data_IF_901322616901
#
_entry.id   IF_901322616901
#
_cell.length_a   1.000
_cell.length_b   1.000
_cell.length_c   1.000
_cell.angle_alpha   90.00
_cell.angle_beta   90.00
_cell.angle_gamma   90.00
#
_symmetry.space_group_name_H-M   'P 1'
#
loop_
_entity.id
_entity.type
_entity.pdbx_description
1 polymer ?
#
# COMPACT_ATOMS: atom_id res chain seq x y z
N UNK A 1 51.43 2.23 -16.25
CA UNK A 1 52.06 3.29 -15.34
C UNK A 1 51.60 3.53 -14.02
N UNK A 2 52.08 3.66 -12.64
CA UNK A 2 51.67 4.51 -11.42
C UNK A 2 50.46 3.40 -10.84
N UNK A 3 50.76 2.89 -10.15
CA UNK A 3 49.89 2.41 -9.12
C UNK A 3 49.59 3.75 -7.33
N UNK A 4 48.61 3.51 -7.43
CA UNK A 4 48.64 4.65 -5.94
C UNK A 4 48.26 3.68 -4.62
N UNK A 5 48.91 3.55 -4.00
CA UNK A 5 48.54 2.71 -2.44
C UNK A 5 47.94 3.44 -1.97
N UNK A 6 46.64 3.42 -0.72
CA UNK A 6 46.48 3.92 0.13
C UNK A 6 46.27 3.31 1.38
N UNK A 7 47.00 3.52 2.44
CA UNK A 7 47.41 3.03 3.46
C UNK A 7 46.74 3.20 4.34
N UNK A 8 46.14 2.34 5.69
CA UNK A 8 45.53 2.28 6.87
C UNK A 8 46.56 2.41 7.84
N UNK A 9 46.24 3.79 8.23
CA UNK A 9 46.62 4.09 9.70
C UNK A 9 46.11 3.25 11.18
N UNK A 10 46.44 2.61 11.42
CA UNK A 10 46.06 1.72 13.00
C UNK A 10 46.92 2.49 14.02
N UNK A 11 45.90 3.37 15.27
CA UNK A 11 46.72 4.16 15.90
C UNK A 11 46.60 3.49 17.09
N UNK A 12 47.53 2.80 17.65
CA UNK A 12 47.77 1.84 18.86
C UNK A 12 48.12 2.85 20.40
N UNK A 13 47.37 3.07 20.83
CA UNK A 13 47.63 4.05 22.14
C UNK A 13 47.91 2.69 23.31
N UNK A 14 49.34 3.50 23.35
CA UNK A 14 50.66 2.40 24.69
C UNK A 14 49.81 3.14 25.96
N UNK A 15 49.85 2.64 27.08
CA UNK A 15 49.98 2.97 28.18
C UNK A 15 51.45 2.91 29.01
N UNK A 16 51.38 3.94 29.54
CA UNK A 16 52.82 4.36 30.53
C UNK A 16 52.29 4.06 31.90
N UNK A 17 52.74 3.60 33.04
CA UNK A 17 52.86 3.56 34.67
C UNK A 17 53.53 4.17 34.80
N UNK A 18 53.28 4.64 35.57
CA UNK A 18 54.42 5.36 36.34
C UNK A 18 53.56 5.81 38.25
N UNK A 19 54.50 5.00 38.68
CA UNK A 19 53.88 4.80 40.18
C UNK A 19 54.55 5.92 40.91
N UNK A 20 53.78 7.06 41.93
CA UNK A 20 54.38 7.16 43.53
C UNK A 20 53.77 8.84 43.57
N UNK A 21 53.33 8.79 44.95
CA UNK A 21 52.70 9.83 45.77
C UNK A 21 51.55 10.01 46.38
N UNK A 22 51.18 9.28 47.54
CA UNK A 22 49.98 9.48 48.86
C UNK A 22 49.50 10.72 48.76
N UNK A 23 48.50 11.18 48.60
CA UNK A 23 48.02 12.72 49.52
C UNK A 23 46.60 12.40 49.34
N UNK A 24 45.82 11.74 50.82
CA UNK A 24 44.33 11.68 51.53
C UNK A 24 44.29 13.27 50.64
N UNK A 25 43.35 12.94 49.81
CA UNK A 25 41.93 14.23 49.41
C UNK A 25 40.78 13.73 49.87
N UNK A 26 40.08 14.77 50.74
CA UNK A 26 38.63 14.06 50.88
C UNK A 26 37.62 14.24 50.01
N UNK A 27 36.67 13.05 50.13
CA UNK A 27 35.95 12.89 49.24
C UNK A 27 34.79 14.21 49.29
N UNK A 28 34.07 14.97 48.30
CA UNK A 28 33.25 15.91 48.56
C UNK A 28 31.79 14.70 48.54
N UNK A 29 30.95 15.24 50.23
CA UNK A 29 30.13 14.35 49.96
C UNK A 29 28.75 14.60 48.59
N UNK A 30 28.76 13.67 48.36
CA UNK A 30 27.65 13.41 47.23
C UNK A 30 26.15 14.11 47.39
N UNK A 31 25.90 15.34 47.23
CA UNK A 31 24.94 15.91 47.46
C UNK A 31 23.38 14.97 46.62
N UNK A 32 22.89 14.32 47.89
CA UNK A 32 21.41 13.99 47.09
C UNK A 32 20.82 15.03 46.51
N UNK A 33 20.38 14.44 45.60
CA UNK A 33 19.08 15.41 44.81
C UNK A 33 17.89 14.90 45.21
N UNK A 34 17.37 15.60 45.76
CA UNK A 34 16.03 14.95 46.60
C UNK A 34 15.19 14.53 44.95
N UNK A 35 14.97 12.99 45.06
CA UNK A 35 13.51 12.30 44.42
C UNK A 35 12.31 13.49 45.20
N UNK A 36 11.86 13.78 44.68
CA UNK A 36 10.45 14.65 44.50
C UNK A 36 9.57 13.68 44.79
N UNK A 37 9.26 13.00 45.21
CA UNK A 37 7.85 11.97 44.77
C UNK A 37 6.88 12.91 44.93
N UNK A 38 6.31 13.01 43.89
CA UNK A 38 5.37 13.88 43.14
C UNK A 38 4.21 13.16 43.40
N UNK A 39 3.85 13.48 45.25
CA UNK A 39 2.71 12.59 46.03
C UNK A 39 1.18 13.26 44.92
N UNK A 40 0.67 12.30 44.44
CA UNK A 40 -0.29 12.46 43.48
C UNK A 40 -1.57 12.94 44.55
N UNK A 41 -1.86 14.19 44.59
CA UNK A 41 -3.13 14.60 45.12
C UNK A 41 -4.38 13.64 44.64
N UNK A 42 -5.31 13.65 45.59
CA UNK A 42 -6.58 13.13 45.91
C UNK A 42 -7.25 14.01 45.59
N UNK A 43 -8.64 14.34 44.37
CA UNK A 43 -9.58 15.26 44.20
C UNK A 43 -10.49 15.63 45.39
N UNK A 44 -10.36 16.32 45.78
CA UNK A 44 -11.33 16.62 47.02
C UNK A 44 -13.34 17.01 46.46
N UNK A 45 -13.77 16.51 47.69
CA UNK A 45 -15.34 16.32 47.29
C UNK A 45 -16.58 17.00 46.14
N UNK A 46 -15.37 18.52 46.15
CA UNK A 46 -16.18 19.20 45.45
C UNK A 46 -15.91 19.47 43.96
N UNK A 47 -14.54 18.39 43.32
CA UNK A 47 -14.15 18.80 42.36
C UNK A 47 -14.25 18.18 41.06
N UNK A 48 -14.91 19.21 40.26
CA UNK A 48 -15.18 18.82 38.57
C UNK A 48 -14.32 17.76 38.01
N UNK A 49 -14.40 16.88 37.72
CA UNK A 49 -14.10 16.44 36.12
C UNK A 49 -13.40 17.04 35.73
N UNK A 50 -12.51 17.35 35.45
CA UNK A 50 -11.84 18.27 33.95
C UNK A 50 -11.67 17.13 32.15
N UNK A 51 -10.67 16.44 32.87
CA UNK A 51 -9.72 15.47 31.84
C UNK A 51 -9.73 13.75 32.31
N UNK A 52 -10.22 13.62 31.13
CA UNK A 52 -9.57 11.69 31.08
C UNK A 52 -8.41 11.69 30.17
N UNK A 53 -7.56 11.17 30.43
CA UNK A 53 -6.27 10.86 29.28
C UNK A 53 -5.68 9.37 29.84
N UNK A 54 -6.22 8.86 28.80
CA UNK A 54 -5.09 7.43 28.26
C UNK A 54 -3.46 7.49 28.80
N UNK A 55 -2.91 7.26 29.95
CA UNK A 55 -1.49 7.41 30.45
C UNK A 55 -0.68 6.24 29.49
N UNK A 56 -1.19 5.08 29.29
CA UNK A 56 -0.54 4.10 28.89
C UNK A 56 -1.35 3.24 28.27
N UNK A 57 -1.20 2.98 26.86
CA UNK A 57 -2.20 2.61 25.68
C UNK A 57 -1.86 1.33 26.32
N UNK A 58 -3.07 0.35 25.46
CA UNK A 58 -3.06 -0.93 25.82
C UNK A 58 -1.25 -1.84 24.93
N UNK A 59 -1.72 -2.83 25.60
CA UNK A 59 -0.28 -4.10 25.07
C UNK A 59 -0.31 -4.01 23.68
N UNK A 60 -1.50 -4.22 23.13
CA UNK A 60 -1.79 -4.82 21.64
C UNK A 60 -2.96 -3.33 21.18
N UNK A 61 -1.88 -2.88 19.75
CA UNK A 61 -2.67 -2.00 19.34
C UNK A 61 -2.90 -2.16 17.80
N UNK A 62 -2.46 -3.43 17.30
CA UNK A 62 -2.50 -4.22 16.03
C UNK A 62 -3.18 -5.35 16.30
N UNK A 63 -4.86 -5.53 15.36
CA UNK A 63 -5.98 -6.61 15.45
C UNK A 63 -6.20 -6.63 13.84
N UNK A 64 -6.61 -8.16 13.61
CA UNK A 64 -7.53 -8.36 12.45
C UNK A 64 -8.52 -8.09 12.52
N UNK A 65 -9.63 -7.70 11.46
CA UNK A 65 -10.88 -7.19 11.37
C UNK A 65 -11.60 -9.06 12.27
N UNK A 66 -12.65 -8.62 13.13
CA UNK A 66 -13.54 -9.86 14.22
C UNK A 66 -13.01 -10.38 15.07
N UNK A 67 -11.07 -9.43 15.48
CA UNK A 67 -10.49 -9.54 16.49
C UNK A 67 -11.62 -9.16 17.77
N UNK A 68 -11.39 -10.19 19.12
CA UNK A 68 -11.22 -9.02 20.58
C UNK A 68 -10.94 -7.92 20.83
N UNK A 69 -11.16 -6.83 21.32
CA UNK A 69 -10.20 -6.21 21.73
C UNK A 69 -9.56 -6.25 22.96
N UNK A 70 -8.31 -6.09 23.06
CA UNK A 70 -7.37 -6.36 24.61
C UNK A 70 -7.08 -5.61 25.12
N UNK A 71 -7.36 -4.92 26.26
CA UNK A 71 -7.32 -3.57 26.96
C UNK A 71 -6.14 -4.16 28.06
N UNK A 72 -5.46 -5.25 27.68
CA UNK A 72 -4.28 -5.64 28.70
C UNK A 72 -3.28 -3.99 28.76
N UNK A 73 -2.72 -4.10 29.35
CA UNK A 73 -1.95 -2.58 29.92
C UNK A 73 -2.48 -1.40 29.68
N UNK A 74 -3.72 -1.49 29.42
CA UNK A 74 -3.90 0.09 29.15
C UNK A 74 -4.53 0.66 30.91
N UNK A 75 -3.63 2.21 30.77
CA UNK A 75 -4.16 2.74 31.95
C UNK A 75 -5.01 3.93 31.76
N UNK A 76 -5.97 4.42 32.64
CA UNK A 76 -6.67 5.97 32.30
C UNK A 76 -6.65 6.73 33.63
N UNK A 77 -5.93 8.11 33.33
CA UNK A 77 -6.00 8.85 34.22
C UNK A 77 -7.36 9.82 34.51
N UNK A 78 -8.25 10.18 35.31
CA UNK A 78 -8.78 11.28 35.79
C UNK A 78 -8.62 12.66 36.37
N UNK A 79 -8.38 13.62 35.81
CA UNK A 79 -8.02 14.81 35.79
C UNK A 79 -8.59 15.96 36.41
N UNK A 80 -9.05 16.29 37.98
CA UNK A 80 -9.72 17.02 38.36
C UNK A 80 -9.58 19.07 38.27
N UNK A 81 -10.70 19.21 38.82
CA UNK A 81 -10.27 21.04 38.66
C UNK A 81 -9.48 22.03 39.83
N UNK A 82 -9.39 20.89 41.06
CA UNK A 82 -8.54 20.74 41.85
C UNK A 82 -7.22 20.72 41.36
N UNK A 83 -6.38 20.15 40.40
CA UNK A 83 -5.05 19.63 40.64
C UNK A 83 -5.25 17.90 41.20
N UNK A 84 -6.07 17.56 41.22
CA UNK A 84 -6.30 16.31 42.05
C UNK A 84 -6.79 15.29 40.66
N UNK A 85 -5.95 13.74 41.11
CA UNK A 85 -5.68 12.70 39.67
C UNK A 85 -6.11 11.61 40.81
N UNK A 86 -7.05 10.89 39.97
CA UNK A 86 -7.13 9.76 40.18
C UNK A 86 -6.60 8.46 39.22
N UNK A 87 -5.53 7.61 39.52
CA UNK A 87 -4.69 7.05 38.72
C UNK A 87 -5.79 5.32 38.50
N UNK A 88 -5.80 4.70 36.89
CA UNK A 88 -6.35 3.99 36.96
C UNK A 88 -7.54 3.43 37.09
N UNK A 89 -8.13 4.49 36.95
CA UNK A 89 -9.87 4.97 36.41
C UNK A 89 -10.69 3.44 35.86
N UNK A 90 -11.68 2.81 36.25
CA UNK A 90 -12.51 1.87 35.83
C UNK A 90 -12.71 2.40 34.52
N UNK A 91 -12.90 1.26 33.56
CA UNK A 91 -13.78 1.44 32.14
C UNK A 91 -14.25 -0.07 31.73
N UNK A 92 -14.97 0.55 30.71
CA UNK A 92 -15.83 -0.18 29.90
C UNK A 92 -15.89 -0.69 28.81
N UNK A 93 -15.45 -1.36 27.97
CA UNK A 93 -15.00 -1.33 26.72
C UNK A 93 -16.72 -1.32 25.77
N UNK A 94 -16.63 -0.70 24.77
CA UNK A 94 -17.93 -0.33 24.26
C UNK A 94 -17.40 -1.32 23.05
N UNK A 95 -16.57 -1.27 22.00
CA UNK A 95 -16.47 -1.92 21.02
C UNK A 95 -15.72 -3.26 21.26
N UNK A 96 -16.11 -4.22 21.96
CA UNK A 96 -15.64 -5.63 22.14
C UNK A 96 -15.27 -6.52 20.81
N UNK A 97 -15.57 -6.64 19.40
CA UNK A 97 -14.98 -6.94 18.71
C UNK A 97 -14.52 -5.77 17.49
N UNK A 98 -13.67 -5.94 17.23
CA UNK A 98 -12.80 -4.98 16.28
C UNK A 98 -14.01 -5.08 14.41
N UNK A 99 -14.26 -3.84 14.43
CA UNK A 99 -14.99 -4.16 13.23
C UNK A 99 -13.88 -3.59 11.94
N UNK A 100 -14.06 -4.55 10.70
CA UNK A 100 -13.04 -4.27 9.49
C UNK A 100 -12.94 -2.32 9.00
N UNK A 101 -11.89 -2.01 8.81
CA UNK A 101 -11.58 -0.85 8.37
C UNK A 101 -11.62 0.38 9.24
N UNK A 102 -11.81 0.10 10.71
CA UNK A 102 -12.15 0.72 11.76
C UNK A 102 -10.40 1.74 12.55
N UNK A 103 -10.35 2.53 12.60
CA UNK A 103 -8.98 3.03 13.41
C UNK A 103 -8.93 3.06 14.54
N UNK A 104 -9.89 2.98 15.48
CA UNK A 104 -10.15 3.46 16.85
C UNK A 104 -11.63 2.60 17.63
N UNK A 105 -11.09 1.98 18.50
CA UNK A 105 -11.84 1.04 19.38
C UNK A 105 -12.86 2.31 20.59
N UNK A 106 -13.74 1.82 21.42
CA UNK A 106 -14.02 2.88 22.29
C UNK A 106 -14.69 2.31 23.96
N UNK A 107 -13.76 2.91 24.62
CA UNK A 107 -14.17 2.47 25.96
C UNK A 107 -15.07 3.73 26.67
N UNK A 108 -15.89 3.15 27.36
CA UNK A 108 -16.46 4.18 28.58
C UNK A 108 -15.49 4.34 30.10
N UNK A 109 -15.65 5.77 30.12
CA UNK A 109 -15.02 5.71 31.47
C UNK A 109 -15.85 6.89 31.94
N UNK A 110 -16.17 6.35 33.26
CA UNK A 110 -17.48 7.58 33.92
C UNK A 110 -18.26 7.90 32.68
N UNK A 111 -18.88 8.98 32.63
CA UNK A 111 -19.89 9.81 31.88
C UNK A 111 -18.98 10.41 30.26
N UNK A 112 -18.05 9.86 30.01
CA UNK A 112 -17.45 10.15 28.58
C UNK A 112 -16.96 9.00 28.13
N UNK A 113 -16.98 9.32 26.68
CA UNK A 113 -16.20 8.14 25.71
C UNK A 113 -14.83 8.33 25.21
N UNK A 114 -14.23 7.06 25.20
CA UNK A 114 -12.74 7.52 24.97
C UNK A 114 -12.61 6.58 23.82
N UNK A 115 -11.63 7.54 22.58
CA UNK A 115 -11.64 6.71 21.73
C UNK A 115 -10.02 6.40 21.94
N UNK A 116 -9.60 5.11 21.48
CA UNK A 116 -8.33 3.96 21.84
C UNK A 116 -8.13 4.11 19.89
N UNK A 117 -7.01 4.30 19.86
CA UNK A 117 -6.60 4.67 18.10
C UNK A 117 -5.42 2.65 17.90
N UNK A 118 -5.86 2.06 16.96
CA UNK A 118 -6.05 0.71 16.48
C UNK A 118 -5.12 0.79 15.62
N UNK A 119 -4.64 -0.17 15.36
CA UNK A 119 -4.43 -0.49 13.74
C UNK A 119 -5.24 -2.00 13.24
N UNK A 120 -6.34 -1.79 12.37
CA UNK A 120 -6.99 -2.86 11.70
C UNK A 120 -6.29 -3.28 10.55
N UNK A 121 -5.70 -4.46 10.35
CA UNK A 121 -4.73 -5.49 9.65
C UNK A 121 -6.21 -5.90 8.96
N UNK A 122 -6.71 -6.37 7.19
CA UNK A 122 -7.37 -6.83 6.66
C UNK A 122 -5.91 -8.34 7.00
N UNK A 123 -6.84 -9.48 7.04
CA UNK A 123 -6.36 -10.99 7.53
C UNK A 123 -5.18 -11.37 6.12
N UNK A 124 -5.37 -10.57 5.32
CA UNK A 124 -4.87 -10.76 3.72
C UNK A 124 -3.90 -10.21 3.28
N UNK A 125 -3.81 -8.93 4.65
CA UNK A 125 -2.27 -8.42 4.45
C UNK A 125 -1.15 -8.63 5.70
N UNK A 126 -1.67 -9.44 6.11
CA UNK A 126 -0.82 -10.16 7.12
C UNK A 126 0.77 -10.18 6.50
N UNK A 127 1.48 -9.71 7.67
CA UNK A 127 3.82 -9.73 6.77
C UNK A 127 3.44 -11.00 6.05
N UNK A 128 2.94 -12.13 6.55
CA UNK A 128 3.50 -13.47 5.68
C UNK A 128 3.15 -13.01 4.01
N UNK A 129 1.91 -12.42 3.94
CA UNK A 129 1.83 -12.14 2.39
C UNK A 129 2.62 -11.12 1.67
N UNK A 130 3.46 -10.16 2.66
CA UNK A 130 4.27 -9.22 2.03
C UNK A 130 5.15 -9.62 0.82
N UNK A 131 5.64 -8.72 -0.01
CA UNK A 131 6.42 -8.86 -1.16
C UNK A 131 7.61 -9.26 -0.60
N UNK A 132 7.88 -8.48 0.34
CA UNK A 132 9.53 -8.86 1.42
C UNK A 132 9.34 -10.31 1.85
N UNK A 133 8.36 -11.21 2.15
CA UNK A 133 8.76 -12.86 2.02
C UNK A 133 8.21 -13.40 0.93
N UNK A 134 8.18 -12.70 -0.25
CA UNK A 134 7.60 -13.70 -1.48
C UNK A 134 9.50 -14.39 -2.12
N UNK A 135 9.23 -15.66 -2.52
CA UNK A 135 10.58 -15.97 -2.67
C UNK A 135 10.77 -15.87 -4.19
N UNK A 136 12.43 -15.71 -4.54
CA UNK A 136 12.74 -14.75 -5.15
C UNK A 136 13.45 -16.13 -6.96
N UNK A 137 12.55 -16.03 -7.44
CA UNK A 137 13.35 -17.47 -8.93
C UNK A 137 14.82 -16.90 -9.07
N UNK A 138 15.65 -17.39 -9.27
CA UNK A 138 16.75 -17.52 -9.48
C UNK A 138 16.74 -18.16 -11.32
N UNK A 139 17.40 -17.18 -11.81
CA UNK A 139 17.88 -17.77 -13.40
C UNK A 139 16.29 -17.21 -14.09
N UNK A 140 15.54 -16.70 -13.76
CA UNK A 140 14.00 -16.40 -14.20
C UNK A 140 14.33 -15.80 -16.08
N UNK A 141 13.78 -16.39 -16.82
CA UNK A 141 13.92 -16.36 -17.93
C UNK A 141 13.00 -14.74 -18.84
N UNK A 142 13.05 -14.06 -17.25
CA UNK A 142 12.66 -12.60 -17.33
C UNK A 142 13.39 -11.94 -16.60
N UNK A 143 14.56 -12.46 -15.88
CA UNK A 143 15.37 -11.43 -14.88
C UNK A 143 16.32 -10.59 -15.71
N UNK A 144 16.22 -9.39 -14.94
CA UNK A 144 16.63 -8.20 -15.51
C UNK A 144 15.29 -7.36 -16.45
N UNK A 145 14.30 -7.65 -17.15
CA UNK A 145 13.10 -7.15 -17.84
C UNK A 145 12.57 -6.12 -17.29
N UNK A 146 12.37 -5.02 -17.85
CA UNK A 146 11.54 -4.02 -17.27
C UNK A 146 10.30 -3.71 -17.74
N UNK A 147 9.62 -3.30 -16.63
CA UNK A 147 7.92 -4.03 -17.23
C UNK A 147 7.17 -2.13 -16.42
N UNK A 148 6.40 -1.84 -17.77
CA UNK A 148 5.87 -0.20 -17.31
C UNK A 148 4.58 -0.91 -16.68
N UNK A 149 3.84 -0.19 -15.56
CA UNK A 149 2.66 -0.69 -15.06
C UNK A 149 1.75 0.96 -15.04
N UNK A 150 0.73 1.01 -15.94
CA UNK A 150 0.18 1.89 -15.89
C UNK A 150 -1.64 2.14 -15.10
N UNK A 151 -1.87 2.16 -14.11
CA UNK A 151 -3.25 2.28 -13.31
C UNK A 151 -3.47 2.92 -12.36
N UNK A 152 -5.02 2.84 -11.71
CA UNK A 152 -5.19 3.22 -10.38
C UNK A 152 -5.00 2.40 -9.43
N UNK A 153 -6.23 2.49 -8.35
CA UNK A 153 -6.32 2.13 -6.66
C UNK A 153 -5.58 0.42 -7.15
N UNK A 154 -5.98 0.13 -7.57
CA UNK A 154 -6.21 -1.77 -8.01
C UNK A 154 -3.94 -1.56 -8.66
N UNK A 155 -3.84 -0.79 -9.45
CA UNK A 155 -2.15 -1.11 -9.67
C UNK A 155 -1.37 -0.17 -8.76
N UNK A 156 -2.08 0.51 -8.16
CA UNK A 156 -1.47 1.58 -6.60
C UNK A 156 -1.41 0.38 -5.59
N UNK A 157 -2.34 -0.59 -5.30
CA UNK A 157 -2.35 -1.08 -4.22
C UNK A 157 -3.19 -0.62 -2.88
N UNK A 158 -3.99 0.46 -3.32
CA UNK A 158 -4.81 1.25 -2.27
C UNK A 158 -5.28 0.35 -0.95
N UNK A 159 -5.38 -1.07 -1.19
CA UNK A 159 -5.92 -1.66 -0.14
C UNK A 159 -5.12 -2.84 0.16
N UNK A 160 -3.84 -2.84 -0.07
CA UNK A 160 -2.73 -3.87 -0.05
C UNK A 160 -1.27 -3.43 0.30
N UNK A 161 -1.80 -2.31 1.18
CA UNK A 161 -0.32 -1.07 1.73
C UNK A 161 0.79 -0.65 0.55
N UNK A 162 0.32 -0.98 -0.81
CA UNK A 162 1.30 -0.38 -1.92
C UNK A 162 1.67 -1.85 -2.48
N UNK A 163 1.58 -2.55 -2.38
CA UNK A 163 2.29 -3.86 -2.60
C UNK A 163 0.84 -4.64 -3.91
N UNK A 164 1.60 -4.89 -4.91
CA UNK A 164 0.53 -5.39 -6.11
C UNK A 164 1.04 -6.56 -7.06
N UNK A 165 0.68 -6.86 -7.63
CA UNK A 165 0.92 -8.18 -8.76
C UNK A 165 2.00 -7.45 -9.61
N UNK A 166 2.95 -6.06 -9.26
CA UNK A 166 3.17 -5.50 -10.21
C UNK A 166 5.00 -5.76 -9.08
N UNK A 167 4.62 -5.46 -8.02
CA UNK A 167 5.68 -5.21 -7.31
C UNK A 167 5.75 -7.15 -6.87
N UNK A 168 5.04 -8.01 -6.33
CA UNK A 168 5.37 -9.17 -6.32
C UNK A 168 5.75 -10.05 -7.89
N UNK A 169 5.22 -9.81 -9.11
CA UNK A 169 6.35 -10.13 -10.10
C UNK A 169 7.94 -9.89 -10.24
N UNK A 170 7.95 -8.74 -10.19
CA UNK A 170 9.27 -7.86 -9.77
C UNK A 170 9.91 -8.62 -9.59
N UNK A 171 9.52 -8.83 -7.64
CA UNK A 171 10.47 -9.76 -6.50
C UNK A 171 10.49 -11.05 -6.61
N UNK A 172 9.32 -11.91 -7.08
CA UNK A 172 9.41 -13.32 -7.46
C UNK A 172 10.43 -13.37 -8.87
N UNK A 173 10.75 -12.85 -10.17
CA UNK A 173 10.96 -12.98 -11.05
C UNK A 173 12.28 -12.20 -11.31
N UNK A 174 12.77 -11.60 -10.46
CA UNK A 174 14.27 -10.49 -10.38
C UNK A 174 14.13 -9.31 -11.65
N UNK A 175 12.53 -8.93 -12.05
CA UNK A 175 12.38 -7.72 -13.01
C UNK A 175 12.40 -6.39 -12.26
N UNK A 176 12.14 -5.64 -13.55
CA UNK A 176 12.03 -4.06 -12.70
C UNK A 176 10.40 -3.70 -13.25
N UNK A 177 9.82 -3.55 -11.86
CA UNK A 177 8.65 -2.53 -11.97
C UNK A 177 8.27 -1.16 -11.89
N UNK A 178 8.54 -0.68 -13.17
CA UNK A 178 7.88 0.82 -13.05
C UNK A 178 6.48 1.53 -12.85
N UNK A 179 5.76 1.62 -11.85
CA UNK A 179 4.65 1.57 -11.72
C UNK A 179 4.54 3.31 -11.39
N UNK A 180 3.63 3.44 -12.68
CA UNK A 180 2.68 4.76 -12.25
C UNK A 180 1.10 4.38 -12.31
N UNK A 181 0.47 4.48 -10.96
CA UNK A 181 -0.55 4.39 -10.31
C UNK A 181 -0.75 5.63 -9.25
N UNK A 182 -2.20 6.39 -9.89
CA UNK A 182 -2.58 6.70 -8.50
C UNK A 182 -4.17 6.47 -8.07
N UNK A 183 -4.61 6.29 -7.11
CA UNK A 183 -5.94 5.75 -6.70
C UNK A 183 -7.31 6.86 -7.16
N UNK A 184 -8.04 6.06 -7.50
CA UNK A 184 -9.51 6.99 -8.30
C UNK A 184 -9.43 7.74 -9.67
N UNK A 185 -8.48 7.63 -9.76
CA UNK A 185 -8.15 8.12 -11.76
C UNK A 185 -8.35 7.59 -12.70
N UNK A 186 -8.79 8.00 -13.65
CA UNK A 186 -9.85 7.63 -15.06
C UNK A 186 -8.15 7.00 -16.37
N UNK A 187 -9.10 6.20 -17.01
CA UNK A 187 -7.68 6.27 -18.63
C UNK A 187 -8.02 7.59 -19.35
N UNK A 188 -9.81 7.93 -19.29
CA UNK A 188 -9.99 8.99 -19.67
C UNK A 188 -9.66 10.50 -19.18
N UNK A 189 -9.57 11.50 -19.74
CA UNK A 189 -9.42 12.65 -19.81
C UNK A 189 -10.44 13.76 -19.10
N UNK A 190 -11.76 12.86 -19.09
CA UNK A 190 -12.67 13.00 -18.25
C UNK A 190 -12.49 13.57 -16.92
N UNK A 191 -11.72 13.32 -15.94
CA UNK A 191 -11.16 13.81 -14.69
C UNK A 191 -9.56 13.96 -14.89
N UNK A 192 -9.22 14.86 -14.13
CA UNK A 192 -8.41 15.15 -13.69
C UNK A 192 -6.55 14.24 -12.92
N UNK A 193 -5.47 14.31 -13.66
CA UNK A 193 -4.13 13.01 -13.29
C UNK A 193 -5.34 11.55 -14.04
N UNK A 194 -5.72 11.85 -15.04
CA UNK A 194 -6.02 10.56 -15.88
C UNK A 194 -4.71 9.75 -16.19
N UNK A 195 -5.01 8.37 -16.47
CA UNK A 195 -4.03 7.41 -17.18
C UNK A 195 -2.93 8.20 -18.75
N UNK A 196 -3.83 8.75 -19.15
CA UNK A 196 -3.44 9.63 -20.33
C UNK A 196 -2.60 10.90 -19.69
N UNK A 197 -2.63 11.69 -18.79
CA UNK A 197 -2.24 12.60 -18.50
C UNK A 197 -0.90 12.18 -18.05
N UNK A 198 -0.73 11.53 -17.21
CA UNK A 198 0.40 11.13 -16.67
C UNK A 198 1.41 9.92 -17.27
N UNK A 199 0.75 9.02 -18.15
CA UNK A 199 1.53 8.94 -19.16
C UNK A 199 2.36 9.88 -19.80
N UNK A 200 1.41 10.67 -20.67
CA UNK A 200 2.28 11.70 -21.28
C UNK A 200 3.52 12.46 -20.48
N UNK A 201 2.94 12.64 -19.28
CA UNK A 201 4.05 13.43 -18.43
C UNK A 201 5.41 12.52 -18.19
N UNK A 202 4.88 11.28 -17.99
CA UNK A 202 6.04 10.09 -18.17
C UNK A 202 7.01 10.38 -18.94
N UNK A 203 6.75 10.15 -20.30
CA UNK A 203 7.05 10.41 -21.77
C UNK A 203 7.96 11.31 -21.59
N UNK A 204 7.43 12.42 -21.10
CA UNK A 204 8.50 13.70 -21.55
C UNK A 204 9.34 13.48 -19.81
N UNK A 205 9.60 12.91 -19.38
CA UNK A 205 10.40 12.95 -17.85
C UNK A 205 11.45 12.38 -18.41
N UNK A 206 12.39 13.11 -17.29
CA UNK A 206 13.92 12.13 -17.60
C UNK A 206 14.41 10.90 -17.20
N UNK A 207 12.99 10.61 -16.22
CA UNK A 207 12.70 9.57 -15.53
C UNK A 207 12.33 7.98 -16.42
N UNK A 208 12.33 8.99 -17.83
CA UNK A 208 11.35 7.70 -18.87
C UNK A 208 12.44 6.36 -19.13
N UNK A 209 11.94 5.30 -18.84
CA UNK A 209 12.65 4.38 -19.27
C UNK A 209 12.61 3.99 -20.96
N UNK A 210 14.61 3.79 -21.70
CA UNK A 210 14.84 3.78 -22.67
C UNK A 210 14.17 2.66 -23.28
N UNK A 211 13.78 1.70 -22.70
CA UNK A 211 13.14 0.19 -23.22
C UNK A 211 12.53 -0.28 -22.37
N UNK A 212 11.90 -0.86 -23.11
CA UNK A 212 10.00 -2.02 -22.05
C UNK A 212 10.50 -3.43 -22.30
N UNK A 213 10.16 -4.40 -21.80
CA UNK A 213 9.86 -5.50 -22.23
C UNK A 213 8.16 -5.70 -22.39
N UNK A 214 7.68 -4.94 -21.77
CA UNK A 214 6.17 -4.79 -21.54
C UNK A 214 5.58 -3.68 -20.83
N UNK A 215 4.50 -3.46 -21.70
CA UNK A 215 4.05 -2.40 -21.22
C UNK A 215 2.46 -2.82 -20.86
N UNK A 216 1.82 -2.54 -19.36
CA UNK A 216 0.97 -2.93 -18.58
C UNK A 216 -0.02 -1.78 -18.66
N UNK A 217 -1.60 -2.36 -18.65
CA UNK A 217 -2.42 -1.07 -18.59
C UNK A 217 -3.81 -1.94 -17.87
N UNK A 218 -3.83 -0.60 -16.55
CA UNK A 218 -5.50 -1.09 -16.01
C UNK A 218 -6.56 -0.99 -16.86
N UNK A 219 -7.79 -1.59 -17.46
CA UNK A 219 -8.69 -1.18 -17.45
C UNK A 219 -9.17 -0.73 -16.04
N UNK A 220 -9.27 0.80 -16.23
CA UNK A 220 -9.75 1.64 -15.38
C UNK A 220 -11.19 1.10 -14.78
N UNK A 221 -11.62 0.95 -13.75
CA UNK A 221 -12.77 1.12 -12.94
C UNK A 221 -13.37 1.96 -12.72
N UNK A 222 -12.92 3.53 -13.06
CA UNK A 222 -13.44 4.56 -12.29
C UNK A 222 -14.29 5.44 -13.68
N UNK A 223 -14.25 4.92 -14.69
CA UNK A 223 -14.68 5.51 -15.89
C UNK A 223 -16.19 5.03 -15.39
N UNK A 224 -16.30 3.48 -14.76
CA UNK A 224 -17.83 3.68 -14.83
C UNK A 224 -18.58 4.70 -14.10
N UNK A 225 -17.94 5.73 -13.65
CA UNK A 225 -18.64 6.55 -13.32
C UNK A 225 -19.28 7.82 -14.54
N UNK A 226 -18.56 7.87 -16.09
CA UNK A 226 -19.13 8.17 -16.97
C UNK A 226 -19.65 7.55 -18.13
N UNK A 227 -20.90 6.78 -17.68
CA UNK A 227 -21.06 5.56 -18.32
C UNK A 227 -21.79 6.30 -20.04
N UNK A 228 -22.12 7.25 -20.45
CA UNK A 228 -22.23 8.32 -21.36
C UNK A 228 -21.33 8.60 -22.39
N UNK A 229 -20.11 8.48 -21.70
CA UNK A 229 -18.40 8.92 -22.35
C UNK A 229 -17.45 7.89 -22.15
N UNK A 230 -18.22 6.63 -22.76
CA UNK A 230 -17.60 5.33 -23.30
C UNK A 230 -16.59 5.71 -24.85
N UNK A 231 -17.39 6.58 -25.61
CA UNK A 231 -17.07 6.58 -26.80
C UNK A 231 -17.41 5.62 -27.94
N UNK A 232 -16.34 5.84 -29.14
CA UNK A 232 -16.28 4.89 -30.31
C UNK A 232 -15.00 4.20 -30.22
N UNK A 233 -14.71 3.01 -31.06
CA UNK A 233 -13.92 2.46 -31.32
C UNK A 233 -13.61 2.74 -32.53
N UNK A 234 -12.75 3.08 -33.15
CA UNK A 234 -11.95 4.12 -34.24
C UNK A 234 -12.06 2.85 -35.09
N UNK A 235 -11.93 3.00 -36.81
CA UNK A 235 -11.96 1.71 -37.44
C UNK A 235 -10.31 1.49 -37.64
N UNK A 236 -9.82 -0.04 -37.98
CA UNK A 236 -8.85 -0.66 -38.12
C UNK A 236 -7.77 0.21 -38.81
N UNK A 237 -7.66 1.15 -39.72
CA UNK A 237 -7.00 1.76 -40.22
C UNK A 237 -6.77 3.20 -39.72
N UNK A 238 -7.81 3.58 -38.85
CA UNK A 238 -6.75 4.58 -38.09
C UNK A 238 -5.93 4.08 -37.20
N UNK A 239 -4.67 4.64 -36.87
CA UNK A 239 -3.76 4.24 -35.53
C UNK A 239 -2.99 5.06 -35.22
N UNK A 240 -3.27 6.36 -35.73
CA UNK A 240 -2.31 7.55 -35.48
C UNK A 240 -3.14 8.24 -33.77
N UNK A 241 -1.86 8.54 -33.05
CA UNK A 241 -2.55 8.86 -31.66
C UNK A 241 -3.59 10.00 -31.52
N UNK A 242 -2.97 11.16 -32.55
CA UNK A 242 -3.99 12.31 -32.68
C UNK A 242 -5.70 12.06 -32.96
N UNK A 243 -5.93 10.91 -33.72
CA UNK A 243 -6.77 10.36 -33.98
C UNK A 243 -8.11 10.12 -32.85
N UNK A 244 -7.40 9.99 -31.89
CA UNK A 244 -7.93 9.39 -30.81
C UNK A 244 -8.76 10.09 -30.07
N UNK A 245 -10.08 10.51 -29.38
CA UNK A 245 -10.74 11.22 -28.59
C UNK A 245 -10.64 10.45 -27.17
N UNK A 246 -9.12 11.46 -26.31
CA UNK A 246 -9.05 10.96 -24.96
C UNK A 246 -9.84 11.11 -23.75
N UNK A 247 -11.01 12.41 -24.66
CA UNK A 247 -12.01 12.41 -23.24
C UNK A 247 -12.78 11.32 -23.13
N UNK A 248 -12.61 10.36 -24.00
CA UNK A 248 -13.74 9.12 -24.13
C UNK A 248 -13.04 7.79 -23.03
N UNK A 249 -13.55 6.81 -22.67
CA UNK A 249 -12.92 5.83 -22.44
C UNK A 249 -12.25 4.72 -23.41
N UNK A 250 -12.59 4.36 -24.74
CA UNK A 250 -12.13 3.83 -25.85
C UNK A 250 -11.26 4.60 -26.65
N UNK A 251 -11.25 5.74 -26.55
CA UNK A 251 -10.47 6.82 -27.23
C UNK A 251 -9.42 7.05 -26.48
N UNK A 252 -8.98 7.09 -24.90
CA UNK A 252 -8.19 6.94 -24.18
C UNK A 252 -7.52 5.84 -24.41
N UNK A 253 -8.14 4.85 -24.29
CA UNK A 253 -7.57 3.12 -24.48
C UNK A 253 -6.41 3.19 -26.09
N UNK A 254 -7.22 3.81 -27.21
CA UNK A 254 -6.69 3.30 -28.26
C UNK A 254 -5.57 4.64 -28.24
N UNK A 255 -5.27 5.74 -27.68
CA UNK A 255 -4.62 6.40 -27.52
C UNK A 255 -3.12 6.33 -26.58
N UNK A 256 -3.65 5.78 -25.44
CA UNK A 256 -2.48 5.32 -24.75
C UNK A 256 -2.00 3.93 -25.50
N UNK A 257 -2.41 2.99 -26.23
CA UNK A 257 -1.90 2.20 -26.80
C UNK A 257 -1.21 2.43 -28.07
N UNK A 258 -1.57 3.58 -28.48
CA UNK A 258 -0.86 4.09 -30.09
C UNK A 258 0.57 4.77 -29.62
N UNK A 259 0.13 5.27 -28.69
CA UNK A 259 1.83 6.40 -27.87
C UNK A 259 2.34 4.87 -27.53
N UNK A 260 2.15 3.86 -26.76
CA UNK A 260 2.94 2.65 -26.03
C UNK A 260 3.76 2.42 -27.47
N UNK A 261 2.95 1.85 -27.97
CA UNK A 261 3.80 1.40 -29.85
C UNK A 261 5.00 2.08 -30.33
N UNK A 262 4.28 3.66 -30.65
CA UNK A 262 4.84 4.30 -31.44
C UNK A 262 6.76 4.85 -30.35
N UNK A 263 6.35 4.47 -29.37
CA UNK A 263 7.75 4.80 -27.92
C UNK A 263 8.31 3.64 -27.93
N UNK A 264 7.73 2.34 -27.65
CA UNK A 264 8.73 1.23 -27.35
C UNK A 264 7.89 0.25 -28.26
N UNK A 265 9.18 -0.57 -29.07
CA UNK A 265 8.89 -1.85 -29.60
C UNK A 265 8.73 -2.82 -28.67
N UNK A 266 7.66 -2.64 -27.80
CA UNK A 266 7.38 -3.61 -26.57
C UNK A 266 6.41 -4.75 -26.87
N UNK A 267 5.38 -6.00 -26.43
CA UNK A 267 4.46 -6.07 -25.74
C UNK A 267 3.44 -4.97 -25.48
N UNK A 268 1.88 -4.96 -25.56
CA UNK A 268 1.10 -3.92 -25.27
C UNK A 268 0.18 -5.09 -24.45
N UNK A 269 0.25 -5.19 -23.01
CA UNK A 269 -0.63 -5.65 -22.24
C UNK A 269 -1.95 -4.44 -22.22
N UNK A 270 -3.31 -5.34 -21.67
CA UNK A 270 -4.50 -4.72 -20.79
C UNK A 270 -4.61 -5.58 -19.51
N UNK A 271 -5.53 -5.36 -18.42
CA UNK A 271 -6.08 -6.29 -17.60
C UNK A 271 -7.24 -5.69 -17.19
N UNK A 272 -7.79 -7.12 -17.17
CA UNK A 272 -9.17 -6.64 -16.50
C UNK A 272 -9.46 -6.87 -14.71
N UNK A 273 -10.62 -6.07 -14.12
CA UNK A 273 -10.66 -6.89 -12.64
C UNK A 273 -11.46 -7.96 -12.95
N UNK A 274 -12.19 -9.18 -12.02
CA UNK A 274 -12.77 -9.59 -12.02
C UNK A 274 -14.18 -8.99 -11.48
N UNK A 275 -15.41 -10.15 -11.84
CA UNK A 275 -16.84 -9.38 -12.25
C UNK A 275 -16.81 -9.05 -10.70
N UNK A 276 -17.44 -7.46 -10.64
CA UNK A 276 -18.03 -7.15 -9.32
C UNK A 276 -19.61 -6.54 -9.59
N UNK A 277 -20.15 -5.97 -8.89
CA UNK A 277 -21.63 -5.59 -9.21
C UNK A 277 -21.60 -3.94 -9.82
N UNK A 278 -21.75 -3.97 -11.19
CA UNK A 278 -21.45 -2.63 -11.50
C UNK A 278 -21.82 -2.75 -13.58
N UNK A 279 -23.09 -1.85 -13.95
CA UNK A 279 -23.74 -2.59 -15.15
C UNK A 279 -22.48 -1.69 -15.84
N UNK A 280 -21.91 -0.81 -15.94
CA UNK A 280 -21.09 -0.34 -16.88
C UNK A 280 -19.92 -0.79 -17.22
N UNK A 281 -19.01 -1.63 -15.93
CA UNK A 281 -17.93 -2.53 -16.35
C UNK A 281 -18.32 -3.51 -17.61
N UNK A 282 -18.77 -4.60 -17.79
CA UNK A 282 -18.79 -5.83 -18.33
C UNK A 282 -18.58 -4.79 -19.89
N UNK A 283 -19.54 -3.79 -20.39
CA UNK A 283 -19.44 -3.38 -21.96
C UNK A 283 -18.01 -2.18 -22.44
N UNK A 284 -17.39 -1.78 -20.85
CA UNK A 284 -16.00 -1.77 -20.85
C UNK A 284 -15.23 -2.68 -21.54
N UNK A 285 -15.19 -4.10 -20.95
CA UNK A 285 -14.43 -5.47 -21.02
C UNK A 285 -14.78 -5.63 -22.60
N UNK A 286 -15.79 -5.84 -23.19
CA UNK A 286 -15.99 -6.04 -24.56
C UNK A 286 -15.62 -4.71 -25.50
N UNK A 287 -15.49 -3.84 -25.15
CA UNK A 287 -14.60 -2.91 -25.98
C UNK A 287 -13.34 -2.71 -25.98
N UNK A 288 -12.73 -3.16 -24.89
CA UNK A 288 -11.61 -3.34 -24.80
C UNK A 288 -10.93 -4.87 -25.75
N UNK A 289 -11.95 -5.97 -25.43
CA UNK A 289 -11.85 -7.28 -26.25
C UNK A 289 -11.53 -6.51 -28.01
N UNK A 290 -12.06 -5.77 -28.49
CA UNK A 290 -12.35 -5.67 -29.64
C UNK A 290 -11.14 -4.40 -29.90
N UNK A 291 -10.74 -3.74 -29.36
CA UNK A 291 -9.18 -3.02 -29.06
C UNK A 291 -8.53 -4.21 -28.89
N UNK A 292 -8.29 -4.56 -28.22
CA UNK A 292 -7.27 -5.90 -28.35
C UNK A 292 -7.30 -6.83 -29.72
N UNK A 293 -7.91 -6.69 -30.43
CA UNK A 293 -7.60 -7.54 -31.73
C UNK A 293 -7.39 -6.60 -32.50
N UNK A 294 -7.88 -5.53 -32.86
CA UNK A 294 -7.43 -4.24 -33.72
C UNK A 294 -6.07 -3.86 -33.64
N UNK A 295 -5.54 -4.02 -32.14
CA UNK A 295 -4.07 -3.52 -32.30
C UNK A 295 -3.08 -4.35 -31.82
N UNK A 296 -3.79 -5.93 -32.11
CA UNK A 296 -2.43 -6.80 -31.56
C UNK A 296 -1.94 -6.66 -30.05
N UNK A 297 -2.98 -6.35 -28.90
CA UNK A 297 -2.93 -6.02 -28.14
C UNK A 297 -3.00 -7.61 -27.06
N UNK A 298 -2.57 -8.05 -25.66
CA UNK A 298 -2.43 -9.28 -24.97
C UNK A 298 -3.74 -8.77 -23.59
N UNK A 299 -4.50 -9.22 -23.73
CA UNK A 299 -5.70 -9.38 -22.46
C UNK A 299 -5.57 -10.21 -21.08
N UNK A 300 -4.76 -10.01 -20.31
CA UNK A 300 -5.00 -10.41 -19.07
C UNK A 300 -6.61 -10.62 -19.09
N UNK A 301 -7.67 -11.18 -19.22
CA UNK A 301 -8.72 -11.51 -18.87
C UNK A 301 -9.24 -11.99 -17.15
N UNK A 302 -8.92 -11.33 -16.22
CA UNK A 302 -9.79 -11.99 -15.16
C UNK A 302 -10.87 -12.07 -14.91
N UNK A 303 -11.84 -10.62 -16.01
CA UNK A 303 -13.55 -10.79 -15.65
C UNK A 303 -13.77 -12.01 -16.33
N UNK A 304 -13.65 -12.94 -17.83
CA UNK A 304 -14.30 -13.58 -18.22
C UNK A 304 -13.76 -15.06 -17.97
N UNK A 305 -12.57 -15.32 -17.15
CA UNK A 305 -11.68 -16.50 -16.40
C UNK A 305 -12.83 -17.25 -15.44
N UNK A 306 -13.91 -17.94 -15.75
CA UNK A 306 -14.61 -18.82 -15.48
C UNK A 306 -13.74 -19.74 -13.68
N UNK A 307 -12.79 -20.12 -14.38
CA UNK A 307 -11.95 -20.78 -13.13
C UNK A 307 -11.01 -20.12 -12.76
N UNK A 308 -11.01 -18.93 -12.77
CA UNK A 308 -9.93 -18.15 -12.22
C UNK A 308 -10.97 -17.40 -11.08
N UNK A 309 -12.10 -17.32 -11.34
CA UNK A 309 -13.10 -16.49 -10.22
C UNK A 309 -14.15 -17.73 -9.35
N UNK A 310 -13.93 -19.23 -9.49
CA UNK A 310 -14.32 -20.06 -8.76
C UNK A 310 -13.42 -20.32 -7.57
N UNK A 311 -13.91 -18.97 -7.01
CA UNK A 311 -12.81 -19.09 -5.15
C UNK A 311 -14.10 -19.10 -4.41
N UNK A 312 -13.91 -19.56 -3.56
CA UNK A 312 -14.83 -19.79 -1.74
C UNK A 312 -15.05 -18.41 -1.46
N UNK A 313 -15.85 -18.79 -0.43
CA UNK A 313 -16.40 -17.41 0.28
C UNK A 313 -15.06 -16.70 1.22
N UNK A 314 -14.74 -17.96 2.37
CA UNK A 314 -13.29 -18.08 2.84
C UNK A 314 -11.89 -16.98 2.12
N UNK A 315 -11.97 -17.52 0.63
CA UNK A 315 -10.53 -17.29 0.06
C UNK A 315 -11.03 -15.88 -0.55
N UNK A 316 -12.69 -15.40 -0.94
CA UNK A 316 -12.79 -13.91 -1.27
C UNK A 316 -12.45 -13.18 0.14
N UNK A 317 -12.85 -13.74 1.28
CA UNK A 317 -12.63 -13.13 2.54
C UNK A 317 -11.29 -12.34 2.82
N UNK A 318 -10.37 -13.94 2.44
CA UNK A 318 -8.74 -12.82 2.20
C UNK A 318 -8.23 -12.28 1.26
N UNK A 319 -9.28 -12.84 0.28
CA UNK A 319 -8.34 -12.13 -1.23
C UNK A 319 -8.64 -10.36 -1.61
N UNK A 320 -9.66 -9.99 -0.79
CA UNK A 320 -10.76 -9.11 -1.14
C UNK A 320 -10.91 -8.54 -0.14
N UNK A 321 -10.34 -6.88 -0.35
CA UNK A 321 -10.39 -5.97 1.21
C UNK A 321 -12.32 -5.13 0.58
N UNK A 322 -12.07 -5.47 -0.58
CA UNK A 322 -13.90 -4.73 -0.77
C UNK A 322 -14.43 -5.38 -2.29
N UNK A 323 -15.10 -5.06 -3.15
CA UNK A 323 -15.51 -5.90 -4.39
C UNK A 323 -14.50 -5.34 -5.77
N UNK A 324 -13.56 -5.06 -5.23
CA UNK A 324 -12.55 -4.17 -6.49
C UNK A 324 -11.34 -4.97 -6.05
N UNK A 325 -10.84 -4.04 -4.89
CA UNK A 325 -9.79 -3.95 -4.18
C UNK A 325 -9.05 -5.01 -3.84
N UNK A 326 -7.91 -5.74 -4.48
CA UNK A 326 -7.40 -7.07 -3.75
C UNK A 326 -6.42 -6.78 -2.58
N UNK A 327 -6.60 -7.56 -1.44
CA UNK A 327 -5.55 -7.55 -0.47
C UNK A 327 -3.61 -7.82 -0.79
N UNK A 328 -2.78 -8.32 -0.29
CA UNK A 328 -1.41 -8.48 -0.14
C UNK A 328 -1.45 -10.13 -0.81
N UNK A 329 -2.93 -10.80 0.03
CA UNK A 329 -2.75 -12.46 -0.85
C UNK A 329 -4.01 -12.68 -1.77
N UNK A 330 -4.59 -11.47 -2.07
CA UNK A 330 -5.42 -11.42 -3.27
C UNK A 330 -4.29 -11.54 -4.67
N UNK A 331 -3.58 -10.53 -4.11
CA UNK A 331 -2.69 -10.02 -5.44
C UNK A 331 -1.25 -11.28 -5.23
N UNK A 332 -0.82 -11.81 -4.63
CA UNK A 332 0.09 -13.01 -4.59
C UNK A 332 -0.41 -14.33 -4.76
N UNK A 333 -1.47 -14.81 -4.19
CA UNK A 333 -1.65 -16.37 -4.32
C UNK A 333 -2.91 -16.45 -5.81
N UNK A 334 -3.74 -15.27 -5.62
CA UNK A 334 -4.63 -15.04 -6.95
C UNK A 334 -4.31 -15.01 -8.15
N UNK A 335 -4.19 -13.17 -8.08
CA UNK A 335 -3.97 -12.65 -9.64
C UNK A 335 -2.53 -12.84 -10.11
N UNK A 336 -1.32 -12.95 -9.64
CA UNK A 336 -0.11 -12.97 -9.67
C UNK A 336 0.10 -14.02 -10.57
N UNK A 337 -0.64 -15.42 -10.64
CA UNK A 337 -0.37 -16.80 -11.52
C UNK A 337 -0.91 -16.50 -13.29
N UNK A 338 -1.70 -15.10 -13.00
CA UNK A 338 -2.75 -15.08 -13.79
C UNK A 338 -1.54 -13.95 -14.94
N UNK A 339 -1.05 -13.38 -13.99
CA UNK A 339 0.13 -12.12 -14.87
C UNK A 339 1.38 -13.13 -15.21
N UNK A 340 2.10 -14.16 -14.73
CA UNK A 340 3.05 -15.33 -14.88
C UNK A 340 2.40 -15.73 -16.40
N UNK A 341 1.50 -16.25 -16.61
CA UNK A 341 0.98 -17.24 -17.51
C UNK A 341 1.04 -16.12 -19.07
N UNK A 342 1.39 -14.91 -18.72
CA UNK A 342 1.15 -13.88 -19.72
C UNK A 342 2.35 -13.19 -20.23
N UNK A 343 3.18 -12.88 -18.92
CA UNK A 343 4.19 -11.95 -18.82
C UNK A 343 5.57 -13.65 -19.12
N UNK A 344 5.62 -14.45 -18.81
CA UNK A 344 6.86 -15.35 -18.84
C UNK A 344 6.32 -16.11 -20.12
N UNK A 345 7.49 -16.42 -20.84
CA UNK A 345 7.71 -17.25 -22.39
C UNK A 345 7.17 -18.42 -21.40
N UNK A 346 6.81 -19.15 -22.41
CA UNK A 346 6.66 -20.86 -22.60
C UNK A 346 8.13 -21.38 -22.48
#
# INVERSE_FOLDING_TARGET
MKKAVLAFFCMTMIMSVAACGAQKAETPAATEVPQMEETVKTPSPDATLEKLKVVQRPDKTEYKSGEEFDPSGMIIQALYSDGGVIENVEYEVLTKVIPPKTTATQVKCMDQTLSISIKVVTAGNAEEYSVANTETIENSPVSGNVYFWLGSSVTYGAESEGETMADFFAKKWSCTSVKEAVSGTTLSTKAPNSYVERFEKYLQSADRAEHLDGFICQLSTNDTRYPDDLGIIMPAFITGSDAFDTATTFGAMEYIIAKAKETWDCPVYFYTNPPYSNAVYPGMVDGLMKIAEKWDVKVIDLYHDEQFNQISDEQRALYMSDSVHPTKAGYREWWLPKFEEALIPE
#
